data_IF_563747382234
#
_entry.id   IF_563747382234
#
_cell.length_a   1.000
_cell.length_b   1.000
_cell.length_c   1.000
_cell.angle_alpha   90.00
_cell.angle_beta   90.00
_cell.angle_gamma   90.00
#
_symmetry.space_group_name_H-M   'P 1'
#
loop_
_entity.id
_entity.type
_entity.pdbx_description
1 polymer ?
#
# COMPACT_ATOMS: atom_id res chain seq x y z
N UNK A 1 3.95 -5.91 -25.35
CA UNK A 1 3.72 -4.34 -25.18
C UNK A 1 2.51 -3.67 -25.29
N UNK A 2 1.81 -3.26 -24.30
CA UNK A 2 0.73 -2.45 -24.43
C UNK A 2 1.17 -1.32 -25.90
N UNK A 3 0.02 -1.11 -26.64
CA UNK A 3 0.17 -0.21 -27.54
C UNK A 3 -0.80 1.01 -27.93
N UNK A 4 -1.00 1.07 -25.93
CA UNK A 4 -2.12 2.12 -25.57
C UNK A 4 -1.85 2.53 -24.35
N UNK A 5 -2.70 3.23 -23.89
CA UNK A 5 -2.57 3.93 -22.39
C UNK A 5 -3.55 3.18 -21.75
N UNK A 6 -3.51 2.88 -20.46
CA UNK A 6 -3.92 2.58 -19.15
C UNK A 6 -4.01 3.72 -18.17
N UNK A 7 -5.37 3.03 -17.21
CA UNK A 7 -5.85 4.14 -16.09
C UNK A 7 -5.27 2.88 -14.94
N UNK A 8 -4.85 2.62 -13.66
CA UNK A 8 -4.35 2.18 -12.43
C UNK A 8 -4.85 2.45 -11.43
N UNK A 9 -5.87 2.30 -10.47
CA UNK A 9 -6.05 2.87 -9.66
C UNK A 9 -6.23 1.86 -8.30
N UNK A 10 -5.27 2.53 -6.95
CA UNK A 10 -5.51 2.00 -6.04
C UNK A 10 -6.22 2.66 -5.23
N UNK A 11 -6.98 2.33 -4.68
CA UNK A 11 -8.55 2.84 -3.68
C UNK A 11 -8.07 2.25 -2.50
N UNK A 12 -7.56 2.94 -1.31
CA UNK A 12 -7.70 2.39 -0.03
C UNK A 12 -8.27 2.79 0.32
N UNK A 13 -8.35 2.80 2.55
CA UNK A 13 -9.77 3.17 2.86
C UNK A 13 -9.61 4.46 3.08
N UNK A 14 -8.48 4.94 2.89
CA UNK A 14 -8.59 6.85 3.30
C UNK A 14 -7.97 7.59 2.18
N UNK A 15 -7.59 6.66 0.87
CA UNK A 15 -7.03 7.66 -0.54
C UNK A 15 -7.43 6.89 -1.26
N UNK A 16 -7.16 7.43 -2.49
CA UNK A 16 -7.18 6.67 -3.85
C UNK A 16 -5.85 7.33 -4.22
N UNK A 17 -4.97 6.06 -5.20
CA UNK A 17 -3.98 6.88 -5.65
C UNK A 17 -4.05 5.98 -6.95
N UNK A 18 -3.72 6.80 -8.20
CA UNK A 18 -3.63 6.74 -9.74
C UNK A 18 -2.42 6.92 -10.40
N UNK A 19 -2.37 5.73 -11.62
CA UNK A 19 -1.35 5.96 -12.37
C UNK A 19 -2.02 5.97 -14.10
N UNK A 20 -1.39 7.21 -14.64
CA UNK A 20 -0.93 6.38 -16.54
C UNK A 20 -0.03 5.69 -16.41
N UNK A 21 -0.37 5.06 -17.24
CA UNK A 21 0.60 4.16 -17.49
C UNK A 21 0.55 3.90 -18.95
N UNK A 22 1.55 4.21 -19.92
CA UNK A 22 1.63 4.48 -20.77
C UNK A 22 3.54 4.03 -21.42
N UNK A 23 3.28 3.19 -22.77
CA UNK A 23 4.35 2.40 -23.11
C UNK A 23 5.10 1.45 -21.97
N UNK A 24 4.39 0.74 -21.25
CA UNK A 24 5.14 0.00 -20.23
C UNK A 24 5.38 0.74 -19.30
N UNK A 25 5.66 1.87 -18.84
CA UNK A 25 5.73 2.68 -18.35
C UNK A 25 4.77 3.46 -16.89
N UNK A 26 4.85 3.71 -15.82
CA UNK A 26 3.65 4.53 -14.95
C UNK A 26 4.86 6.03 -15.58
N UNK A 27 3.35 6.67 -16.46
CA UNK A 27 4.64 8.50 -16.84
C UNK A 27 4.00 9.02 -15.76
N UNK A 28 2.37 9.09 -15.34
CA UNK A 28 2.48 10.01 -14.33
C UNK A 28 1.73 9.38 -12.95
N UNK A 29 1.84 9.59 -12.33
CA UNK A 29 0.67 9.62 -10.79
C UNK A 29 0.65 10.18 -10.51
N UNK A 30 -0.90 10.27 -9.28
CA UNK A 30 -1.03 11.06 -8.00
C UNK A 30 -2.50 10.56 -6.70
N UNK A 31 -2.29 11.40 -5.99
CA UNK A 31 -3.86 10.57 -5.29
C UNK A 31 -4.78 11.63 -4.79
N UNK A 32 -5.54 11.47 -4.14
CA UNK A 32 -6.49 12.01 -3.76
C UNK A 32 -7.52 11.53 -2.36
N UNK A 33 -7.59 12.53 -1.44
CA UNK A 33 -8.32 11.58 -0.11
C UNK A 33 -9.81 11.30 -0.09
N UNK A 34 -10.14 9.86 0.02
CA UNK A 34 -11.92 10.42 0.11
C UNK A 34 -12.65 11.42 0.73
N UNK A 35 -12.00 12.57 1.52
CA UNK A 35 -12.65 13.56 2.45
C UNK A 35 -12.52 14.35 1.18
N UNK A 36 -12.03 14.62 0.02
CA UNK A 36 -11.85 15.40 -0.81
C UNK A 36 -12.80 15.12 -1.96
N UNK A 37 -12.93 13.87 -2.11
CA UNK A 37 -13.69 13.45 -3.04
C UNK A 37 -15.06 13.45 -2.39
N UNK A 38 -15.39 13.61 -1.57
CA UNK A 38 -16.82 13.90 -0.89
C UNK A 38 -16.84 15.00 -0.67
N UNK A 39 -16.29 16.04 -0.70
CA UNK A 39 -16.46 17.63 -0.49
C UNK A 39 -16.50 17.64 -1.85
N UNK A 40 -15.75 17.81 -2.81
CA UNK A 40 -15.71 18.28 -4.38
C UNK A 40 -16.10 17.40 -5.69
N UNK A 41 -16.24 16.13 -5.25
CA UNK A 41 -16.90 15.09 -5.92
C UNK A 41 -15.83 14.84 -6.51
N UNK A 42 -16.31 13.82 -7.64
CA UNK A 42 -15.40 12.70 -8.33
C UNK A 42 -14.50 14.11 -9.97
N UNK A 43 -15.12 14.97 -9.89
CA UNK A 43 -14.91 15.81 -10.81
C UNK A 43 -12.91 16.66 -10.30
N UNK A 44 -12.80 16.47 -9.00
CA UNK A 44 -11.61 16.75 -8.40
C UNK A 44 -10.84 15.55 -8.77
N UNK A 45 -10.86 14.36 -8.97
CA UNK A 45 -10.26 13.16 -10.01
C UNK A 45 -10.05 13.27 -11.26
N UNK A 46 -11.45 13.44 -11.97
CA UNK A 46 -11.38 13.42 -13.70
C UNK A 46 -10.58 14.19 -14.23
N UNK A 47 -10.59 15.75 -13.84
CA UNK A 47 -10.02 16.61 -14.02
C UNK A 47 -8.41 16.48 -14.51
N UNK A 48 -7.82 15.75 -13.50
CA UNK A 48 -6.54 15.12 -13.26
C UNK A 48 -6.21 14.05 -14.60
N UNK A 49 -7.37 13.40 -14.97
CA UNK A 49 -6.80 12.27 -15.37
C UNK A 49 -7.06 12.53 -17.16
N UNK A 50 -6.58 11.38 -17.69
CA UNK A 50 -6.99 11.57 -19.24
C UNK A 50 -8.05 11.16 -19.75
N UNK A 51 -9.02 11.50 -21.09
CA UNK A 51 -9.94 10.82 -21.24
C UNK A 51 -10.13 9.66 -22.47
N UNK A 52 -9.33 9.69 -22.94
CA UNK A 52 -8.76 8.39 -24.07
C UNK A 52 -7.71 6.95 -22.99
N UNK A 53 -8.15 6.03 -22.75
CA UNK A 53 -7.23 4.83 -22.33
C UNK A 53 -8.17 3.29 -22.89
N UNK A 54 -7.42 2.87 -23.10
CA UNK A 54 -8.00 1.95 -23.81
C UNK A 54 -8.15 0.43 -22.30
N UNK A 55 -7.70 0.53 -21.30
CA UNK A 55 -7.88 -0.52 -20.25
C UNK A 55 -7.62 0.36 -18.88
N UNK A 56 -8.65 0.04 -18.06
CA UNK A 56 -9.11 0.46 -16.57
C UNK A 56 -8.65 -0.47 -15.30
N UNK A 57 -7.67 -0.35 -14.87
CA UNK A 57 -7.69 -1.64 -13.77
C UNK A 57 -7.39 -0.88 -12.46
N UNK A 58 -8.13 -1.28 -11.59
CA UNK A 58 -8.58 -1.28 -9.84
C UNK A 58 -8.22 -2.05 -9.04
N UNK A 59 -7.16 -1.82 -7.95
CA UNK A 59 -7.10 -2.40 -6.83
C UNK A 59 -7.97 -1.84 -5.55
N UNK A 60 -8.71 -2.37 -5.35
CA UNK A 60 -10.10 -1.60 -4.46
C UNK A 60 -10.38 -2.40 -3.01
N UNK A 61 -10.19 -1.84 -2.28
CA UNK A 61 -10.34 -2.32 -0.22
C UNK A 61 -11.28 -1.44 0.55
N UNK A 62 -12.17 0.05 -0.14
CA UNK A 62 -12.48 0.72 0.31
C UNK A 62 -13.91 0.26 0.04
N UNK A 63 -14.49 -0.85 -0.61
CA UNK A 63 -15.86 -1.67 -0.38
C UNK A 63 -16.49 -1.57 -1.86
N UNK A 64 -17.88 -1.89 -1.77
CA UNK A 64 -18.86 -2.72 -3.16
C UNK A 64 -19.08 -1.02 -3.81
N UNK A 65 -19.53 -0.40 -2.82
CA UNK A 65 -20.21 0.83 -2.98
C UNK A 65 -19.29 2.21 -3.60
N UNK A 66 -17.87 2.22 -3.22
CA UNK A 66 -17.54 2.90 -3.92
C UNK A 66 -16.61 2.43 -5.34
N UNK A 67 -16.60 0.68 -5.28
CA UNK A 67 -16.19 0.35 -6.72
C UNK A 67 -17.52 1.05 -7.58
N UNK A 68 -18.56 0.39 -7.39
CA UNK A 68 -19.66 1.03 -8.02
C UNK A 68 -19.69 2.65 -8.81
N UNK A 69 -19.66 3.20 -7.47
CA UNK A 69 -19.10 5.11 -8.01
C UNK A 69 -17.88 5.25 -9.12
N UNK A 70 -16.56 4.73 -8.65
CA UNK A 70 -15.70 4.67 -9.61
C UNK A 70 -16.26 4.29 -10.83
N UNK A 71 -16.83 3.13 -10.98
CA UNK A 71 -16.41 2.23 -12.51
C UNK A 71 -17.65 3.60 -13.22
N UNK A 72 -18.92 3.82 -12.59
CA UNK A 72 -19.86 4.69 -13.46
C UNK A 72 -19.13 6.14 -13.83
N UNK A 73 -18.06 6.90 -13.02
CA UNK A 73 -17.37 7.89 -12.94
C UNK A 73 -16.66 7.31 -14.11
N UNK A 74 -15.92 6.62 -14.30
CA UNK A 74 -14.57 6.31 -14.94
C UNK A 74 -15.48 6.01 -16.17
N UNK A 75 -16.65 4.83 -16.52
CA UNK A 75 -17.05 4.49 -17.60
C UNK A 75 -17.52 5.88 -18.65
N UNK A 76 -18.19 6.76 -17.72
CA UNK A 76 -18.49 7.91 -18.25
C UNK A 76 -17.62 8.59 -18.85
N UNK A 77 -16.40 9.01 -18.18
CA UNK A 77 -15.22 9.51 -18.20
C UNK A 77 -14.23 9.49 -19.71
N UNK A 78 -14.23 8.11 -19.79
CA UNK A 78 -12.67 7.60 -20.18
C UNK A 78 -13.37 6.76 -21.90
N UNK A 79 -15.09 6.29 -21.72
CA UNK A 79 -15.79 5.69 -22.63
C UNK A 79 -15.15 4.13 -22.68
N UNK A 80 -15.16 3.66 -21.39
CA UNK A 80 -13.89 2.60 -21.35
C UNK A 80 -14.20 1.86 -19.96
N UNK A 81 -14.52 0.26 -20.38
CA UNK A 81 -14.72 -0.57 -19.09
C UNK A 81 -13.40 -0.97 -18.09
N UNK A 82 -14.37 -0.80 -16.30
CA UNK A 82 -13.78 -0.65 -15.63
C UNK A 82 -13.10 -2.18 -15.19
N UNK A 83 -12.47 -2.62 -14.79
CA UNK A 83 -11.66 -4.05 -14.26
C UNK A 83 -11.24 -3.99 -12.87
N UNK A 84 -11.52 -5.05 -12.21
CA UNK A 84 -11.12 -4.98 -10.49
C UNK A 84 -10.39 -6.51 -10.42
N UNK A 85 -8.99 -5.89 -9.86
CA UNK A 85 -8.16 -7.06 -9.98
C UNK A 85 -8.78 -7.88 -8.46
N UNK A 86 -8.32 -8.91 -8.29
CA UNK A 86 -9.04 -10.06 -7.27
C UNK A 86 -7.32 -11.00 -6.91
N UNK A 87 -7.49 -11.36 -5.75
CA UNK A 87 -6.92 -12.14 -5.33
C UNK A 87 -7.16 -13.39 -5.02
N UNK A 88 -6.06 -14.02 -6.01
CA UNK A 88 -5.93 -15.88 -6.29
C UNK A 88 -5.17 -16.97 -5.32
N UNK A 89 -5.56 -17.75 -5.74
CA UNK A 89 -4.87 -19.03 -5.11
C UNK A 89 -3.63 -18.93 -5.86
N UNK A 90 -3.23 -18.93 -7.10
CA UNK A 90 -2.28 -18.36 -7.55
C UNK A 90 -1.63 -17.81 -8.92
N UNK A 91 -1.15 -16.99 -9.31
CA UNK A 91 -0.97 -15.94 -10.70
C UNK A 91 0.23 -15.28 -10.04
N UNK A 92 0.72 -14.96 -11.36
CA UNK A 92 1.97 -13.77 -11.62
C UNK A 92 2.83 -14.67 -10.69
N UNK A 93 3.08 -15.56 -10.90
CA UNK A 93 4.50 -16.32 -10.04
C UNK A 93 4.29 -16.28 -8.27
N UNK A 94 3.45 -16.48 -7.61
CA UNK A 94 2.93 -16.14 -6.88
C UNK A 94 1.75 -17.23 -6.20
N UNK A 95 2.08 -17.85 -5.30
CA UNK A 95 0.83 -18.61 -4.51
C UNK A 95 0.72 -18.10 -3.40
N UNK A 96 -0.30 -17.73 -3.13
CA UNK A 96 -1.26 -17.55 -1.82
C UNK A 96 -1.71 -18.56 -0.66
N UNK A 97 -1.11 -18.36 0.19
CA UNK A 97 -1.26 -18.80 1.77
C UNK A 97 -2.30 -18.97 2.29
N UNK A 98 -3.50 -17.80 1.90
CA UNK A 98 -4.71 -18.45 2.86
C UNK A 98 -5.75 -19.14 2.16
N UNK A 99 -5.63 -19.78 3.46
CA UNK A 99 -7.67 -20.69 3.12
C UNK A 99 -8.44 -20.40 2.29
N UNK A 100 -8.82 -19.58 2.01
CA UNK A 100 -9.61 -18.71 1.11
C UNK A 100 -8.66 -17.63 0.46
N UNK A 101 -8.39 -17.86 -0.73
CA UNK A 101 -7.42 -16.88 -1.36
C UNK A 101 -8.25 -15.57 -1.59
N UNK A 102 -9.11 -15.39 -1.60
CA UNK A 102 -10.49 -14.40 -2.24
C UNK A 102 -10.23 -13.32 -0.75
N UNK A 103 -10.04 -13.71 0.27
CA UNK A 103 -9.96 -13.11 1.82
C UNK A 103 -8.91 -12.33 2.19
N UNK A 104 -7.60 -12.81 1.11
CA UNK A 104 -6.38 -11.85 1.22
C UNK A 104 -6.96 -10.85 0.70
N UNK A 105 -6.61 -9.33 1.23
CA UNK A 105 -6.72 -7.96 0.63
C UNK A 105 -6.08 -7.90 -0.79
N UNK A 106 -6.73 -7.12 -1.57
CA UNK A 106 -6.46 -6.93 -3.18
C UNK A 106 -4.87 -6.12 -2.96
N UNK A 107 -4.94 -5.38 -2.15
CA UNK A 107 -3.73 -3.83 -2.10
C UNK A 107 -2.64 -5.09 -2.08
N UNK A 108 -2.61 -5.73 -0.92
CA UNK A 108 -1.36 -6.95 -0.52
C UNK A 108 -1.19 -7.76 -1.54
N UNK A 109 -2.32 -8.09 -2.16
CA UNK A 109 -1.92 -9.48 -3.04
C UNK A 109 -0.97 -8.66 -4.75
N UNK A 110 -1.96 -7.40 -5.20
CA UNK A 110 -0.90 -6.55 -6.15
C UNK A 110 0.19 -6.20 -5.40
N UNK A 111 1.07 -5.72 -3.99
CA UNK A 111 1.73 -5.55 -3.81
C UNK A 111 3.12 -6.23 -4.03
N UNK A 112 2.37 -7.45 -3.46
CA UNK A 112 3.18 -9.25 -3.92
C UNK A 112 3.36 -8.66 -5.28
N UNK A 113 2.34 -8.86 -5.78
CA UNK A 113 3.30 -9.32 -7.57
C UNK A 113 4.29 -7.85 -8.07
N UNK A 114 3.71 -6.93 -7.61
CA UNK A 114 4.61 -5.55 -7.79
C UNK A 114 5.77 -6.03 -7.43
N UNK A 115 6.24 -6.30 -6.26
CA UNK A 115 7.59 -6.85 -5.35
C UNK A 115 8.14 -7.93 -6.36
N UNK A 116 7.64 -9.16 -6.60
CA UNK A 116 7.86 -10.23 -6.94
C UNK A 116 8.18 -9.93 -8.84
N UNK A 117 7.75 -9.08 -9.30
CA UNK A 117 8.06 -8.80 -10.71
C UNK A 117 9.18 -7.93 -11.16
N UNK A 118 9.42 -7.18 -9.68
CA UNK A 118 11.23 -6.42 -9.68
C UNK A 118 11.87 -7.68 -9.28
N UNK A 119 11.66 -8.21 -7.92
CA UNK A 119 13.14 -8.99 -7.41
C UNK A 119 12.54 -10.45 -7.24
N UNK A 120 13.88 -11.14 -7.28
CA UNK A 120 13.93 -12.55 -6.88
C UNK A 120 14.54 -12.91 -5.60
N UNK A 121 14.38 -14.00 -5.00
CA UNK A 121 14.66 -14.19 -3.69
C UNK A 121 13.51 -13.75 -2.81
N UNK A 122 13.87 -14.48 -1.58
CA UNK A 122 12.87 -13.97 -0.44
C UNK A 122 12.46 -12.55 0.02
N UNK A 123 11.33 -12.28 0.22
CA UNK A 123 11.00 -10.73 -0.09
C UNK A 123 10.07 -10.58 1.41
N UNK A 124 10.46 -9.18 2.21
CA UNK A 124 9.72 -9.11 3.42
C UNK A 124 8.97 -7.54 2.54
N UNK A 125 7.35 -7.71 2.37
CA UNK A 125 6.96 -6.23 2.00
C UNK A 125 6.02 -6.10 3.03
N UNK A 126 6.40 -4.25 3.06
CA UNK A 126 5.87 -3.64 4.52
C UNK A 126 5.16 -2.60 3.29
N UNK A 127 3.82 -1.89 3.32
CA UNK A 127 2.82 -1.22 3.46
C UNK A 127 2.44 -0.23 4.40
N UNK A 128 2.87 0.74 4.79
CA UNK A 128 2.66 2.00 5.90
C UNK A 128 1.61 3.10 5.35
N UNK A 129 0.07 2.42 5.48
CA UNK A 129 -0.47 3.00 5.25
C UNK A 129 -2.01 3.37 6.23
N UNK A 130 -2.92 3.59 6.37
CA UNK A 130 -4.38 3.73 7.01
C UNK A 130 -3.80 2.33 8.44
N UNK A 131 -3.61 1.39 7.95
CA UNK A 131 -3.13 -0.09 8.22
C UNK A 131 -1.52 -0.28 8.11
N UNK A 132 -0.74 -0.91 8.58
CA UNK A 132 0.82 -1.62 8.22
C UNK A 132 0.08 -2.82 8.21
N UNK A 133 0.65 -3.01 6.79
CA UNK A 133 0.98 -4.48 6.86
C UNK A 133 1.79 -4.98 6.26
N UNK A 134 2.55 -6.61 6.67
CA UNK A 134 3.30 -6.72 6.80
C UNK A 134 3.23 -8.62 5.54
N UNK A 135 3.94 -8.36 4.74
CA UNK A 135 4.02 -9.60 4.10
C UNK A 135 4.86 -10.34 3.43
N UNK A 136 5.42 -12.20 3.66
CA UNK A 136 6.39 -12.59 3.40
C UNK A 136 6.41 -13.53 2.11
N UNK A 137 7.03 -13.34 1.38
CA UNK A 137 7.09 -13.73 0.25
C UNK A 137 8.78 -14.85 0.57
N UNK A 138 8.56 -16.46 -0.04
CA UNK A 138 9.99 -17.06 -0.31
C UNK A 138 10.75 -17.10 -1.67
N UNK A 139 11.76 -17.35 -1.70
CA UNK A 139 12.62 -17.09 -2.59
C UNK A 139 11.34 -17.92 -4.21
N UNK A 140 10.77 -18.95 -4.03
CA UNK A 140 9.71 -19.66 -5.02
C UNK A 140 8.09 -18.76 -5.30
N UNK A 141 8.04 -17.60 -4.96
CA UNK A 141 6.79 -16.83 -4.47
C UNK A 141 5.94 -17.29 -3.76
N UNK A 142 6.09 -18.66 -3.01
CA UNK A 142 5.00 -19.05 -1.95
C UNK A 142 4.73 -17.54 -0.86
N UNK A 143 3.49 -17.71 -0.18
CA UNK A 143 3.47 -15.94 0.25
C UNK A 143 3.56 -16.94 1.47
N UNK A 144 3.83 -16.53 2.58
CA UNK A 144 4.25 -17.41 3.64
C UNK A 144 3.23 -17.00 5.06
N UNK A 145 2.29 -15.77 4.50
CA UNK A 145 1.23 -15.44 5.47
C UNK A 145 1.73 -14.02 5.95
N UNK A 146 1.18 -13.10 6.33
CA UNK A 146 1.54 -11.71 6.66
C UNK A 146 0.44 -11.86 8.30
N UNK A 147 1.18 -9.97 8.53
CA UNK A 147 0.66 -9.50 9.68
C UNK A 147 0.06 -7.96 9.06
N UNK A 148 -1.31 -7.63 10.01
CA UNK A 148 -2.21 -6.68 10.19
C UNK A 148 -1.81 -5.79 11.50
N UNK A 149 -1.73 -4.15 11.28
CA UNK A 149 -1.49 -3.72 12.43
C UNK A 149 -2.18 -2.39 11.56
N UNK A 150 -2.65 -1.58 13.03
CA UNK A 150 -2.87 -0.34 13.10
C UNK A 150 -1.79 0.70 12.27
N UNK A 151 -2.42 1.68 11.72
CA UNK A 151 -1.24 2.34 10.95
C UNK A 151 -1.07 3.65 11.94
N UNK A 152 0.07 4.08 11.75
CA UNK A 152 0.82 5.57 13.09
C UNK A 152 -0.15 6.27 13.13
N UNK A 153 -0.95 7.20 12.11
CA UNK A 153 -2.18 7.68 12.87
C UNK A 153 -2.94 6.80 13.83
N UNK A 154 -3.64 5.89 13.26
CA UNK A 154 -4.57 5.47 14.27
C UNK A 154 -4.50 4.80 15.40
N UNK A 155 -3.07 4.38 15.78
CA UNK A 155 -2.46 3.96 17.34
C UNK A 155 -2.44 5.67 18.11
N UNK A 156 -2.12 6.44 17.57
CA UNK A 156 -2.32 7.96 18.02
C UNK A 156 -3.42 8.39 18.08
N UNK A 157 -4.43 8.05 17.41
CA UNK A 157 -5.72 8.87 17.46
C UNK A 157 -6.79 7.58 18.59
N UNK A 158 -6.20 6.18 18.16
CA UNK A 158 -7.04 5.57 19.57
C UNK A 158 -6.05 6.09 20.64
N UNK A 159 -5.36 6.24 21.15
CA UNK A 159 -4.70 6.68 22.36
C UNK A 159 -5.27 7.97 22.74
N UNK A 160 -5.89 9.01 21.88
CA UNK A 160 -6.38 10.19 22.09
C UNK A 160 -8.14 10.00 22.53
N UNK A 161 -8.82 8.85 21.76
CA UNK A 161 -9.75 8.90 21.81
C UNK A 161 -10.12 7.92 23.19
N UNK A 162 -9.46 7.31 23.92
CA UNK A 162 -9.62 6.21 24.70
C UNK A 162 -9.24 6.86 25.99
N UNK A 163 -8.41 7.45 26.13
CA UNK A 163 -7.88 8.39 27.74
C UNK A 163 -8.29 9.93 27.71
N UNK A 164 -8.52 9.82 28.95
CA UNK A 164 -9.43 11.36 29.00
C UNK A 164 -7.63 12.47 29.42
N UNK A 165 -6.74 11.88 29.76
CA UNK A 165 -5.37 12.72 29.85
C UNK A 165 -4.52 12.79 29.01
N UNK A 166 -4.29 11.91 27.75
CA UNK A 166 -3.63 11.77 26.54
C UNK A 166 -3.94 12.80 25.45
N UNK A 167 -3.99 13.82 25.85
CA UNK A 167 -4.14 15.27 24.75
C UNK A 167 -3.26 15.07 24.06
N UNK A 168 -3.46 14.29 22.40
CA UNK A 168 -2.22 14.19 21.77
C UNK A 168 -2.66 15.21 20.88
N UNK A 169 -2.74 16.62 20.75
CA UNK A 169 -3.60 17.57 19.87
C UNK A 169 -2.50 17.74 18.63
N UNK A 170 -2.62 17.22 17.35
CA UNK A 170 -2.11 17.13 16.38
C UNK A 170 -1.55 16.13 15.09
N UNK A 171 -1.02 15.84 14.04
CA UNK A 171 -1.16 15.44 13.18
C UNK A 171 0.64 15.01 13.60
N UNK A 172 1.15 13.53 12.99
CA UNK A 172 2.34 13.27 13.88
C UNK A 172 3.64 13.91 12.89
N UNK A 173 4.30 14.28 13.61
CA UNK A 173 5.42 15.12 12.53
C UNK A 173 6.26 14.20 11.81
N UNK A 174 6.65 15.44 11.06
CA UNK A 174 7.20 14.60 9.63
C UNK A 174 9.12 13.89 9.74
N UNK A 175 9.10 14.48 11.21
CA UNK A 175 10.45 14.11 10.98
C UNK A 175 10.76 13.47 12.57
N UNK A 176 10.40 12.11 13.22
CA UNK A 176 10.26 11.41 14.49
C UNK A 176 12.20 11.64 14.43
N UNK A 177 12.84 11.62 15.59
CA UNK A 177 13.87 11.58 16.42
C UNK A 177 14.76 10.11 16.40
N UNK A 178 15.85 10.24 15.84
CA UNK A 178 16.44 8.63 15.99
C UNK A 178 17.72 8.46 17.23
N UNK A 179 18.03 7.02 17.76
CA UNK A 179 18.75 7.29 18.67
C UNK A 179 17.60 7.55 19.97
N UNK A 180 18.42 8.28 20.81
CA UNK A 180 17.63 8.52 22.34
C UNK A 180 16.52 9.61 22.19
N UNK A 181 16.55 10.27 21.02
CA UNK A 181 15.57 10.91 20.55
C UNK A 181 14.23 10.02 20.19
N UNK A 182 14.01 9.08 20.04
CA UNK A 182 13.14 8.08 20.36
C UNK A 182 12.29 8.06 21.76
N UNK A 183 13.17 8.20 22.87
CA UNK A 183 12.22 8.96 24.08
C UNK A 183 11.78 10.01 24.14
N UNK A 184 10.22 10.54 23.75
CA UNK A 184 9.66 11.33 24.11
C UNK A 184 9.64 12.35 25.57
N UNK A 185 9.71 13.23 25.30
CA UNK A 185 9.81 14.33 26.61
C UNK A 185 8.99 15.33 26.72
N UNK A 186 7.37 14.91 26.16
CA UNK A 186 5.90 14.98 25.85
C UNK A 186 5.40 14.02 25.92
N UNK A 187 3.66 13.87 26.53
CA UNK A 187 3.01 13.05 25.98
C UNK A 187 3.11 12.92 24.71
N UNK A 188 2.84 13.66 23.77
CA UNK A 188 2.55 13.44 21.95
C UNK A 188 3.87 13.49 21.94
N UNK A 189 5.16 13.31 22.22
CA UNK A 189 6.69 12.88 21.54
C UNK A 189 6.34 11.21 21.62
N UNK A 190 6.36 10.85 23.00
CA UNK A 190 6.25 9.53 23.22
C UNK A 190 4.99 8.77 22.78
N UNK A 191 4.15 9.09 22.58
CA UNK A 191 2.82 8.61 21.90
C UNK A 191 3.20 8.27 20.55
N UNK A 192 3.95 9.71 19.41
CA UNK A 192 4.24 8.95 18.66
C UNK A 192 5.31 8.13 18.02
N UNK A 193 6.43 8.65 18.95
CA UNK A 193 7.25 7.36 18.96
C UNK A 193 7.36 6.18 18.88
N UNK A 194 6.19 5.72 20.25
CA UNK A 194 6.08 4.05 20.98
C UNK A 194 5.27 3.99 19.53
N UNK A 195 4.44 4.79 18.70
CA UNK A 195 3.66 4.14 17.46
C UNK A 195 4.48 3.62 16.51
N UNK A 196 6.02 5.04 16.09
CA UNK A 196 7.09 4.64 15.46
C UNK A 196 7.59 3.06 16.04
N UNK A 197 7.93 3.26 16.72
CA UNK A 197 8.70 2.05 17.48
C UNK A 197 8.04 0.65 17.15
N UNK A 198 6.55 0.74 17.68
CA UNK A 198 6.21 -0.38 17.87
C UNK A 198 5.50 -1.12 16.26
N UNK A 199 5.76 0.05 15.35
CA UNK A 199 5.71 -0.34 13.84
C UNK A 199 6.99 -0.67 13.27
N UNK A 200 7.97 -0.40 13.67
CA UNK A 200 9.69 -0.74 12.91
C UNK A 200 9.95 -2.26 13.99
N UNK A 201 9.69 -2.05 15.03
CA UNK A 201 10.17 -3.54 15.98
C UNK A 201 9.25 -4.57 15.38
N UNK A 202 8.18 -4.56 14.93
CA UNK A 202 6.97 -5.48 13.87
C UNK A 202 7.75 -5.74 12.91
N UNK A 203 8.55 -5.04 11.87
CA UNK A 203 8.98 -5.34 10.31
C UNK A 203 10.75 -6.30 10.91
N UNK A 204 11.05 -5.29 11.88
CA UNK A 204 12.24 -6.24 12.83
C UNK A 204 12.08 -7.77 12.86
N UNK A 205 11.14 -7.58 13.89
CA UNK A 205 10.65 -9.39 14.15
C UNK A 205 10.67 -9.85 13.05
N UNK A 206 9.77 -9.63 12.13
CA UNK A 206 8.98 -10.12 11.06
C UNK A 206 10.34 -11.13 9.89
N UNK A 207 11.46 -10.13 9.98
CA UNK A 207 12.17 -10.21 9.54
C UNK A 207 13.76 -11.02 10.04
N UNK A 208 13.51 -10.89 11.09
CA UNK A 208 14.10 -11.94 12.13
C UNK A 208 13.72 -13.44 11.98
N UNK A 209 12.23 -13.14 11.97
CA UNK A 209 11.46 -14.53 12.33
C UNK A 209 11.72 -15.20 10.72
N UNK A 210 12.08 -14.42 9.86
CA UNK A 210 12.36 -15.09 7.88
C UNK A 210 13.99 -15.40 8.08
N UNK A 211 14.52 -14.77 9.20
CA UNK A 211 15.96 -15.36 8.52
C UNK A 211 16.37 -16.63 9.91
N UNK A 212 15.89 -16.58 10.44
CA UNK A 212 15.77 -17.82 11.61
C UNK A 212 14.99 -19.12 10.58
N UNK A 213 14.37 -19.20 9.91
CA UNK A 213 13.79 -19.80 9.42
C UNK A 213 14.81 -20.16 7.51
N UNK A 214 16.13 -19.63 7.87
CA UNK A 214 16.49 -19.70 6.46
C UNK A 214 16.77 -19.05 5.78
N UNK A 215 15.63 -18.01 5.50
CA UNK A 215 15.65 -17.22 4.56
C UNK A 215 16.05 -15.69 4.63
N UNK A 216 16.22 -15.31 3.67
CA UNK A 216 17.22 -13.47 3.09
C UNK A 216 16.49 -12.65 2.16
N UNK A 217 15.97 -11.89 3.14
CA UNK A 217 14.51 -11.67 2.81
C UNK A 217 15.33 -9.76 2.67
N UNK A 218 14.80 -8.99 1.03
CA UNK A 218 14.78 -8.02 0.78
C UNK A 218 13.54 -7.74 1.40
N UNK A 219 13.72 -6.20 2.24
CA UNK A 219 13.02 -5.37 2.92
C UNK A 219 12.30 -4.67 1.45
N UNK A 220 10.90 -4.57 0.76
CA UNK A 220 10.41 -3.74 0.52
C UNK A 220 9.03 -2.63 1.07
N UNK A 221 9.72 -1.60 0.91
CA UNK A 221 8.49 -0.49 2.08
C UNK A 221 7.71 0.22 1.14
N UNK A 222 6.62 0.19 1.34
CA UNK A 222 5.80 1.10 0.57
C UNK A 222 4.72 1.89 1.34
N UNK A 223 3.62 3.06 0.87
CA UNK A 223 2.90 3.38 1.53
C UNK A 223 2.78 4.63 1.70
N UNK A 224 2.13 5.48 2.23
CA UNK A 224 1.89 6.72 2.37
C UNK A 224 2.82 7.23 3.62
N UNK A 225 2.93 6.15 4.80
CA UNK A 225 4.03 7.17 5.69
C UNK A 225 4.78 6.45 6.10
N UNK A 226 5.27 5.42 4.51
CA UNK A 226 6.90 4.77 4.40
C UNK A 226 7.86 5.54 4.45
N UNK A 227 8.17 6.96 4.16
CA UNK A 227 9.09 7.52 4.56
C UNK A 227 9.32 8.00 6.60
N UNK A 228 8.49 7.77 7.08
CA UNK A 228 8.75 8.16 8.48
C UNK A 228 9.26 6.84 9.20
N UNK A 229 9.13 5.67 8.83
CA UNK A 229 9.99 4.35 9.85
C UNK A 229 11.04 4.29 8.11
N UNK A 230 11.19 4.32 7.24
CA UNK A 230 12.41 4.19 6.17
C UNK A 230 14.10 4.33 6.90
N UNK A 231 14.44 5.48 8.04
CA UNK A 231 15.13 6.09 8.32
C UNK A 231 15.75 5.60 9.74
N UNK A 232 14.54 4.46 10.42
CA UNK A 232 14.72 3.35 11.43
C UNK A 232 14.88 2.19 11.22
N UNK A 233 14.61 2.03 10.29
CA UNK A 233 14.95 0.44 9.65
C UNK A 233 16.18 -0.14 9.32
N UNK A 234 17.08 -0.87 10.16
CA UNK A 234 18.30 -1.30 9.84
C UNK A 234 18.07 -2.22 8.86
N UNK A 235 19.55 -2.21 7.79
CA UNK A 235 19.66 -3.00 6.50
C UNK A 235 19.43 -2.36 5.29
N UNK A 236 19.14 -2.83 3.64
CA UNK A 236 18.98 -2.55 2.92
C UNK A 236 17.15 -2.80 2.31
N UNK A 237 17.04 -1.54 2.94
CA UNK A 237 15.28 -1.38 2.39
C UNK A 237 14.87 -0.70 1.36
N UNK A 238 14.14 -1.02 0.18
CA UNK A 238 13.84 -1.12 -0.87
C UNK A 238 12.90 0.11 -1.00
N UNK A 239 12.74 1.42 -0.81
CA UNK A 239 11.47 2.39 -0.95
C UNK A 239 10.81 2.40 -2.51
N UNK A 240 9.65 1.49 -2.50
CA UNK A 240 9.18 1.75 -3.39
C UNK A 240 6.94 2.16 -3.70
N UNK A 241 6.93 3.69 -3.59
CA UNK A 241 5.93 4.52 -3.08
C UNK A 241 4.83 4.22 -4.11
N UNK A 242 4.82 3.49 -5.00
CA UNK A 242 3.64 3.56 -5.80
C UNK A 242 3.63 1.51 -6.42
N UNK A 243 4.34 0.73 -5.44
CA UNK A 243 4.27 -1.02 -5.51
C UNK A 243 2.86 -1.42 -6.08
N UNK A 244 1.81 -0.69 -5.28
CA UNK A 244 0.47 -0.98 -5.65
C UNK A 244 0.23 -1.42 -6.77
N UNK A 245 0.30 0.31 -7.66
CA UNK A 245 0.15 0.82 -8.86
C UNK A 245 1.43 -0.51 -10.28
N UNK A 246 2.89 -0.01 -9.80
CA UNK A 246 3.22 -1.34 -10.41
C UNK A 246 3.13 -2.24 -9.73
N UNK A 247 2.56 -2.91 -9.41
CA UNK A 247 1.79 -4.50 -9.52
C UNK A 247 0.51 -4.35 -10.70
N UNK A 248 0.03 -3.64 -10.79
CA UNK A 248 -1.36 -3.08 -11.47
C UNK A 248 -0.79 -3.39 -12.80
N UNK A 249 0.16 -2.37 -13.19
CA UNK A 249 0.72 -1.99 -14.77
C UNK A 249 1.02 -4.15 -14.74
N UNK A 250 1.85 -5.00 -13.91
CA UNK A 250 2.31 -5.82 -14.31
C UNK A 250 1.48 -6.99 -14.88
N UNK A 251 0.30 -6.89 -14.30
CA UNK A 251 -0.63 -7.58 -14.24
C UNK A 251 -1.58 -7.38 -16.04
N UNK A 252 -1.29 -5.93 -16.35
CA UNK A 252 -1.93 -5.98 -17.68
C UNK A 252 -0.89 -6.31 -18.60
N UNK A 253 0.20 -5.79 -18.44
CA UNK A 253 1.52 -6.20 -19.34
C UNK A 253 0.99 -7.84 -19.29
N UNK A 254 1.02 -8.91 -18.35
CA UNK A 254 1.13 -10.38 -18.80
C UNK A 254 -0.28 -10.45 -18.99
N UNK A 255 -1.05 -10.44 -19.59
CA UNK A 255 -2.57 -10.59 -19.80
C UNK A 255 -2.07 -10.68 -21.45
N UNK A 256 -0.86 -10.30 -22.26
CA UNK A 256 -0.81 -9.59 -23.34
C UNK A 256 0.33 -10.83 -23.81
#
# INVERSE_FOLDING_TARGET
>A
MIDGRALLFDVGNSRLKWGVLEQDRIARTGSITHATLQESGFNALTTRLPRKVDQILVSNVAGASFATRLAGVMGIHCDTDVHFARSEKSAYGITNSYRQPRRLGVDRWVAMIGARAELRGAICIVDVGTAVTIDALDKDGQHLGGQILPGLQLMVSALEKDTSEIGVSGRMQRNPGSGMQMFGKSTSTATQNGSLGAVCGAVERAVKTMRAEGFRPKIVLTGGDASRILKQLDGNVLHRPNLVLQGLAFILQSKL
#
